data_IF_142860560606
#
_entry.id   IF_142860560606
#
_cell.length_a   1.000
_cell.length_b   1.000
_cell.length_c   1.000
_cell.angle_alpha   90.00
_cell.angle_beta   90.00
_cell.angle_gamma   90.00
#
_symmetry.space_group_name_H-M   'P 1'
#
loop_
_entity.id
_entity.type
_entity.pdbx_description
1 polymer ?
#
# COMPACT_ATOMS: atom_id res chain seq x y z
N UNK A 1 38.69 -4.07 11.66
CA UNK A 1 38.07 -3.00 10.19
C UNK A 1 38.56 -1.46 10.57
N UNK A 2 38.92 -1.02 9.54
CA UNK A 2 39.21 0.39 9.50
C UNK A 2 38.30 1.38 9.10
N UNK A 3 38.38 2.48 9.86
CA UNK A 3 37.33 3.49 9.64
C UNK A 3 37.09 3.98 7.94
N UNK A 4 38.29 3.74 6.65
CA UNK A 4 38.11 3.64 5.87
C UNK A 4 37.13 2.62 5.09
N UNK A 5 37.78 1.45 5.71
CA UNK A 5 36.43 0.36 4.87
C UNK A 5 35.12 0.39 5.70
N UNK A 6 34.76 1.00 6.74
CA UNK A 6 33.41 1.55 7.16
C UNK A 6 32.56 2.34 5.98
N UNK A 7 33.79 3.56 5.99
CA UNK A 7 33.02 4.45 5.18
C UNK A 7 32.97 4.46 3.73
N UNK A 8 33.58 3.63 3.26
CA UNK A 8 33.36 2.70 1.99
C UNK A 8 31.68 1.92 2.27
N UNK A 9 31.81 0.84 3.10
CA UNK A 9 30.41 0.46 3.29
C UNK A 9 29.47 1.07 3.18
N UNK A 10 29.60 1.98 3.69
CA UNK A 10 28.38 3.37 4.28
C UNK A 10 27.76 3.69 3.31
N UNK A 11 28.96 4.11 2.38
CA UNK A 11 28.34 5.08 0.89
C UNK A 11 27.57 3.52 -0.15
N UNK A 12 28.62 2.41 0.05
CA UNK A 12 28.03 1.74 -1.05
C UNK A 12 26.10 1.60 -0.78
N UNK A 13 26.02 1.35 0.70
CA UNK A 13 24.64 0.86 1.23
C UNK A 13 23.76 2.48 0.71
N UNK A 14 24.51 3.76 1.04
CA UNK A 14 23.57 4.76 0.88
C UNK A 14 23.59 4.33 -0.96
N UNK A 15 24.21 4.39 -1.78
CA UNK A 15 24.01 4.42 -3.06
C UNK A 15 23.28 3.78 -3.64
N UNK A 16 23.23 2.59 -2.80
CA UNK A 16 21.84 1.06 -3.24
C UNK A 16 20.62 1.87 -2.75
N UNK A 17 20.57 2.72 -1.97
CA UNK A 17 18.78 3.22 -1.30
C UNK A 17 19.23 4.70 -2.09
N UNK A 18 19.69 4.89 -2.66
CA UNK A 18 19.34 6.22 -3.31
C UNK A 18 18.94 5.40 -4.85
N UNK A 19 19.61 4.62 -5.26
CA UNK A 19 19.23 3.88 -6.91
C UNK A 19 17.63 3.29 -6.41
N UNK A 20 16.79 2.80 -5.67
CA UNK A 20 15.52 2.64 -5.06
C UNK A 20 15.01 3.67 -5.24
N UNK A 21 14.71 4.38 -6.34
CA UNK A 21 13.77 5.50 -6.54
C UNK A 21 12.12 4.36 -6.46
N UNK A 22 11.62 5.45 -6.00
CA UNK A 22 10.05 5.19 -5.77
C UNK A 22 9.06 4.87 -6.98
N UNK A 23 8.50 3.74 -7.61
CA UNK A 23 7.82 4.25 -8.91
C UNK A 23 6.97 4.94 -8.94
N UNK A 24 6.58 5.88 -10.29
CA UNK A 24 5.50 6.71 -10.22
C UNK A 24 4.36 5.76 -10.38
N UNK A 25 3.19 6.52 -8.98
CA UNK A 25 2.48 5.89 -8.63
C UNK A 25 0.74 6.49 -9.50
N UNK A 26 -0.16 6.26 -9.94
CA UNK A 26 -1.43 6.90 -10.51
C UNK A 26 -1.82 7.55 -9.51
N UNK A 27 -2.38 8.73 -9.67
CA UNK A 27 -3.65 9.66 -8.78
C UNK A 27 -4.27 8.62 -8.11
N UNK A 28 -4.41 8.76 -6.60
CA UNK A 28 -5.69 8.12 -5.98
C UNK A 28 -5.31 6.98 -4.97
N UNK A 29 -6.11 6.13 -5.14
CA UNK A 29 -6.43 4.69 -4.13
C UNK A 29 -6.20 4.01 -5.29
N UNK A 30 -5.40 3.19 -4.82
CA UNK A 30 -5.92 1.58 -5.49
C UNK A 30 -7.17 0.98 -5.35
N UNK A 31 -8.05 0.86 -6.02
CA UNK A 31 -9.22 0.44 -5.95
C UNK A 31 -8.91 -1.04 -5.34
N UNK A 32 -10.28 -1.60 -4.71
CA UNK A 32 -10.47 -2.73 -3.52
C UNK A 32 -10.46 -3.83 -4.33
N UNK A 33 -10.72 -3.75 -6.05
CA UNK A 33 -11.35 -4.97 -6.80
C UNK A 33 -9.80 -4.81 -7.29
N UNK A 34 -8.60 -4.57 -7.26
CA UNK A 34 -7.22 -4.11 -7.70
C UNK A 34 -6.61 -4.93 -6.27
N UNK A 35 -6.84 -4.87 -5.06
CA UNK A 35 -6.31 -5.40 -3.91
C UNK A 35 -7.00 -7.00 -4.06
N UNK A 36 -8.23 -7.43 -4.79
CA UNK A 36 -8.69 -8.33 -4.51
C UNK A 36 -7.97 -9.66 -4.82
N UNK A 37 -7.82 -9.11 -6.55
CA UNK A 37 -7.24 -9.51 -7.35
C UNK A 37 -5.41 -10.26 -7.17
N UNK A 38 -5.02 -8.78 -6.81
CA UNK A 38 -3.59 -9.08 -6.25
C UNK A 38 -3.01 -9.81 -5.15
N UNK A 39 -3.72 -9.86 -4.26
CA UNK A 39 -3.62 -10.67 -2.76
C UNK A 39 -4.25 -12.02 -2.54
N UNK A 40 -5.43 -12.69 -3.48
CA UNK A 40 -6.17 -13.19 -4.02
C UNK A 40 -7.28 -13.70 -2.65
N UNK A 41 -7.58 -12.30 -1.89
CA UNK A 41 -8.28 -12.44 -0.79
C UNK A 41 -9.73 -11.46 -1.12
N UNK A 42 -10.72 -12.06 -0.69
CA UNK A 42 -12.01 -11.43 -0.67
C UNK A 42 -12.31 -10.01 0.51
N UNK A 43 -12.83 -9.12 -0.34
CA UNK A 43 -13.05 -7.84 0.46
C UNK A 43 -13.20 -7.67 1.72
N UNK A 44 -14.01 -8.47 2.04
CA UNK A 44 -14.23 -8.79 3.80
C UNK A 44 -12.83 -9.34 4.33
N UNK A 45 -12.14 -9.74 3.95
CA UNK A 45 -11.19 -10.27 4.40
C UNK A 45 -9.51 -9.31 4.74
N UNK A 46 -9.79 -8.71 3.41
CA UNK A 46 -8.63 -7.49 3.54
C UNK A 46 -9.08 -6.65 4.62
N UNK A 47 -10.57 -6.32 4.71
CA UNK A 47 -11.12 -5.00 5.54
C UNK A 47 -10.74 -5.47 7.31
N UNK A 48 -11.10 -6.63 7.46
CA UNK A 48 -10.92 -7.49 8.31
C UNK A 48 -9.59 -7.55 8.78
N UNK A 49 -8.61 -8.02 8.02
CA UNK A 49 -7.10 -7.39 8.08
C UNK A 49 -6.36 -6.08 8.57
N UNK A 50 -7.01 -4.99 7.88
CA UNK A 50 -6.52 -3.82 8.09
C UNK A 50 -7.02 -3.41 8.79
N UNK A 51 -8.30 -3.79 9.34
CA UNK A 51 -9.30 -2.49 10.47
C UNK A 51 -8.15 -3.61 12.07
N UNK A 52 -7.67 -5.02 11.99
CA UNK A 52 -6.85 -5.54 12.95
C UNK A 52 -5.56 -5.25 12.83
N UNK A 53 -4.87 -4.06 12.07
CA UNK A 53 -3.48 -3.87 11.76
C UNK A 53 -2.68 -5.27 11.04
N UNK A 54 -3.29 -6.26 11.08
CA UNK A 54 -2.37 -7.36 10.33
C UNK A 54 -1.92 -7.16 8.89
N UNK A 55 -2.65 -5.83 8.09
CA UNK A 55 -2.86 -5.77 6.79
C UNK A 55 -2.66 -4.53 6.62
N UNK A 56 -1.20 -3.32 6.81
CA UNK A 56 -0.98 -2.20 6.57
C UNK A 56 -1.02 -1.56 5.17
N UNK A 57 -1.94 -2.15 4.44
CA UNK A 57 -2.06 -1.54 3.11
C UNK A 57 -2.47 -0.04 3.11
N UNK A 58 -3.39 0.51 4.03
CA UNK A 58 -4.08 1.92 4.03
C UNK A 58 -5.10 2.02 5.60
N UNK A 59 -6.26 2.71 5.27
CA UNK A 59 -7.01 3.03 6.13
C UNK A 59 -8.29 2.46 6.06
N UNK A 60 -9.14 1.87 7.02
CA UNK A 60 -10.65 1.58 6.82
C UNK A 60 -11.35 2.67 7.77
N UNK A 61 -12.31 3.30 7.07
CA UNK A 61 -13.27 3.78 7.79
C UNK A 61 -15.05 3.62 8.09
N UNK A 62 -15.35 3.55 9.29
CA UNK A 62 -16.88 3.44 9.25
C UNK A 62 -17.71 4.13 8.95
N UNK A 63 -18.42 4.32 8.14
CA UNK A 63 -19.32 5.48 8.29
C UNK A 63 -20.11 5.04 9.43
N UNK A 64 -20.84 6.38 10.43
CA UNK A 64 -22.00 6.02 10.99
C UNK A 64 -23.45 6.11 10.30
N UNK A 65 -23.96 5.36 10.87
CA UNK A 65 -25.50 4.91 10.21
C UNK A 65 -26.20 4.24 11.44
N UNK A 66 -27.75 5.15 11.17
CA UNK A 66 -28.74 5.01 11.78
C UNK A 66 -28.95 3.91 12.61
N UNK A 67 -29.69 3.44 13.74
CA UNK A 67 -29.69 2.39 14.89
C UNK A 67 -30.22 1.22 13.24
N UNK A 68 -29.87 0.06 13.53
CA UNK A 68 -30.14 -1.78 12.90
C UNK A 68 -29.76 -1.30 11.53
N UNK A 69 -28.55 -0.47 11.28
CA UNK A 69 -28.29 -0.76 9.69
C UNK A 69 -26.87 -0.98 9.80
N UNK A 70 -26.22 -2.33 8.82
CA UNK A 70 -25.00 -2.58 8.74
C UNK A 70 -24.40 -1.67 8.59
N UNK A 71 -23.11 -1.35 9.40
CA UNK A 71 -22.43 -0.56 9.15
C UNK A 71 -21.71 -0.70 7.67
N UNK A 72 -21.19 1.00 6.98
CA UNK A 72 -20.84 0.93 5.91
C UNK A 72 -19.00 0.63 5.80
N UNK A 73 -18.31 0.24 5.23
CA UNK A 73 -16.79 0.21 5.29
C UNK A 73 -16.64 0.97 4.54
N UNK A 74 -15.87 2.20 4.69
CA UNK A 74 -15.13 2.84 3.29
C UNK A 74 -13.76 2.42 3.56
N UNK A 75 -12.82 2.44 2.50
CA UNK A 75 -11.15 1.94 2.48
C UNK A 75 -10.84 2.77 1.47
N UNK A 76 -9.40 3.23 1.73
CA UNK A 76 -8.61 4.05 0.67
C UNK A 76 -6.94 3.06 1.23
N UNK A 77 -6.92 2.31 0.30
CA UNK A 77 -5.08 2.03 -0.12
C UNK A 77 -4.35 2.46 -0.64
N UNK A 78 -3.47 2.97 -0.04
CA UNK A 78 -1.91 3.67 -0.37
C UNK A 78 -1.68 3.02 -1.59
N UNK A 79 -1.15 3.24 -2.73
CA UNK A 79 -0.30 3.30 -3.98
C UNK A 79 0.82 2.41 -3.56
N UNK A 80 1.73 3.02 -2.17
CA UNK A 80 2.56 2.99 -1.72
C UNK A 80 2.96 2.01 -0.89
N UNK A 81 2.03 1.62 -0.09
CA UNK A 81 2.10 0.52 0.93
C UNK A 81 1.73 -0.56 0.73
N UNK A 82 0.64 -0.35 -0.51
CA UNK A 82 0.54 -1.71 -1.62
C UNK A 82 1.66 -2.02 -2.18
N UNK A 83 2.01 -0.93 -2.70
CA UNK A 83 3.38 -1.69 -3.87
C UNK A 83 4.49 -2.12 -2.65
N UNK A 84 4.85 -1.99 -1.84
CA UNK A 84 5.49 -1.91 -0.78
C UNK A 84 5.69 -3.62 -0.49
N UNK A 85 4.48 -3.65 -0.14
CA UNK A 85 3.84 -4.93 0.39
C UNK A 85 4.17 -5.87 -0.80
N UNK A 86 3.57 -5.79 -1.92
CA UNK A 86 3.25 -6.53 -2.70
C UNK A 86 3.96 -6.54 -4.46
N UNK A 87 4.64 -5.54 -4.59
CA UNK A 87 5.38 -5.08 -5.51
C UNK A 87 4.36 -4.67 -6.90
N UNK A 88 3.18 -4.73 -6.57
CA UNK A 88 2.51 -3.89 -7.12
C UNK A 88 2.51 -2.90 -7.79
N UNK A 89 2.18 -1.86 -8.89
CA UNK A 89 2.75 -0.65 -9.17
C UNK A 89 1.32 -0.39 -9.59
N UNK A 90 0.49 0.80 -9.10
CA UNK A 90 -0.97 1.25 -9.54
C UNK A 90 -0.41 2.68 -10.54
N UNK A 91 -1.03 2.49 -11.39
CA UNK A 91 -0.94 3.82 -12.43
C UNK A 91 -2.26 4.73 -12.72
N UNK A 92 -2.98 4.51 -11.84
CA UNK A 92 -4.10 4.95 -12.09
C UNK A 92 -5.15 4.37 -12.84
N UNK A 93 -6.79 4.71 -12.53
CA UNK A 93 -7.69 4.66 -14.20
C UNK A 93 -7.03 5.12 -15.21
N UNK A 94 -6.77 4.77 -15.95
CA UNK A 94 -7.09 5.23 -17.71
C UNK A 94 -8.07 6.06 -18.02
N UNK A 95 -8.39 7.26 -17.70
CA UNK A 95 -9.81 8.13 -18.28
C UNK A 95 -9.71 7.35 -19.63
N UNK A 96 -10.51 5.97 -20.66
CA UNK A 96 -11.17 6.74 -21.26
C UNK A 96 -11.85 7.76 -22.14
N UNK A 97 -11.22 8.68 -22.83
CA UNK A 97 -11.69 9.80 -23.03
C UNK A 97 -12.87 9.48 -24.37
#
# INVERSE_FOLDING_TARGET
MSDQEIMEVVNRIADAVKKKSLPEFGVGGVPMQVAEKVLGMNRTTILNLMEIGQLDIGIVTTAARKKGVRSYRNSYISPKKFYELTGYIWKGKETKK
#
